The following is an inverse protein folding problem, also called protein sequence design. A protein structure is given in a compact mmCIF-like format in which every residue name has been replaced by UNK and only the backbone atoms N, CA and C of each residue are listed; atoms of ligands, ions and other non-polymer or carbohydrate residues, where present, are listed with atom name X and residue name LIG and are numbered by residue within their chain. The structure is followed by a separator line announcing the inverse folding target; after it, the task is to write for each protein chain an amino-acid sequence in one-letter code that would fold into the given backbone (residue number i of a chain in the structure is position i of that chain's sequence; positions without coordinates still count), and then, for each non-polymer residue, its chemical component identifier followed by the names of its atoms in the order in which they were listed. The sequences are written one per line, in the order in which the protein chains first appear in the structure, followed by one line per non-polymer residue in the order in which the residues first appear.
data_IF_426509154799
#
_entry.id   IF_426509154799
#
_cell.length_a   1.000
_cell.length_b   1.000
_cell.length_c   1.000
_cell.angle_alpha   90.00
_cell.angle_beta   90.00
_cell.angle_gamma   90.00
#
_symmetry.space_group_name_H-M   'P 1'
#
loop_
_entity.id
_entity.type
_entity.pdbx_description
1 polymer ?
#
# COMPACT_ATOMS: atom_id res chain seq x y z
N UNK A 1 8.31 16.41 -8.79
CA UNK A 1 7.56 14.99 -8.17
C UNK A 1 6.82 15.36 -6.75
N UNK A 2 5.70 15.58 -7.25
CA UNK A 2 4.77 15.76 -5.96
C UNK A 2 4.17 14.39 -5.17
N UNK A 3 4.35 14.23 -3.78
CA UNK A 3 3.41 13.13 -3.43
C UNK A 3 2.93 14.05 -2.81
N UNK A 4 1.67 14.20 -2.17
CA UNK A 4 0.34 14.73 -1.18
C UNK A 4 0.38 13.71 -0.25
N UNK A 5 1.29 12.58 0.46
CA UNK A 5 1.34 11.78 1.13
C UNK A 5 0.03 11.70 2.38
N UNK A 6 -1.38 11.55 1.60
CA UNK A 6 -2.43 11.18 2.23
C UNK A 6 -2.88 9.88 1.81
N UNK A 7 -4.04 9.19 2.56
CA UNK A 7 -4.39 8.34 2.16
C UNK A 7 -5.94 8.37 1.59
N UNK A 8 -5.67 7.21 1.07
CA UNK A 8 -6.96 7.47 -0.24
C UNK A 8 -7.47 5.95 -0.43
N UNK A 9 -8.50 6.00 -0.62
CA UNK A 9 -9.81 4.65 -0.73
C UNK A 9 -9.70 4.84 -2.68
N UNK A 10 -9.78 3.48 -3.10
CA UNK A 10 -10.06 3.21 -4.24
C UNK A 10 -11.43 3.01 -4.33
N UNK A 11 -12.32 2.95 -6.00
CA UNK A 11 -13.33 2.52 -5.92
C UNK A 11 -13.43 0.99 -5.97
N UNK A 12 -14.29 0.38 -6.08
CA UNK A 12 -14.22 -0.86 -5.88
C UNK A 12 -14.67 -1.64 -7.24
N UNK A 13 -15.55 -0.72 -8.36
CA UNK A 13 -15.45 -1.41 -9.13
C UNK A 13 -14.35 -0.81 -10.41
N UNK A 14 -13.89 0.19 -10.05
CA UNK A 14 -12.35 0.17 -10.81
C UNK A 14 -11.43 -0.79 -10.37
N UNK A 15 -10.97 -0.95 -8.90
CA UNK A 15 -10.62 -2.03 -8.67
C UNK A 15 -10.84 -3.61 -9.55
N UNK A 16 -11.95 -3.63 -9.13
CA UNK A 16 -12.42 -5.10 -9.95
C UNK A 16 -12.68 -5.16 -11.19
N UNK A 17 -12.51 -4.32 -12.44
CA UNK A 17 -11.78 -3.99 -13.56
C UNK A 17 -10.14 -3.94 -13.97
N UNK A 18 -9.92 -3.75 -13.07
CA UNK A 18 -8.23 -3.92 -13.21
C UNK A 18 -7.81 -4.79 -12.82
N UNK A 19 -8.48 -5.66 -11.63
CA UNK A 19 -8.06 -7.02 -11.47
C UNK A 19 -8.18 -8.07 -12.12
N UNK A 20 -9.39 -7.80 -13.24
CA UNK A 20 -9.98 -8.43 -14.67
C UNK A 20 -9.22 -8.51 -15.87
N UNK A 21 -8.25 -7.77 -15.44
CA UNK A 21 -7.00 -7.21 -16.27
C UNK A 21 -5.93 -7.89 -16.32
N UNK A 22 -5.56 -7.85 -14.35
CA UNK A 22 -4.03 -8.34 -13.72
C UNK A 22 -4.55 -9.12 -12.90
N UNK A 23 -4.51 -9.97 -12.30
CA UNK A 23 -5.14 -10.75 -11.45
C UNK A 23 -4.34 -10.59 -10.37
N UNK A 24 -3.06 -9.97 -10.17
CA UNK A 24 -2.11 -9.29 -9.35
C UNK A 24 -2.49 -7.92 -8.77
N UNK A 25 -3.71 -7.19 -8.78
CA UNK A 25 -4.31 -6.50 -8.59
C UNK A 25 -4.87 -7.09 -7.44
N UNK A 26 -4.81 -6.23 -6.47
CA UNK A 26 -6.08 -7.25 -5.31
C UNK A 26 -7.28 -6.52 -5.24
N UNK A 27 -7.80 -7.13 -5.19
CA UNK A 27 -9.47 -7.13 -4.94
C UNK A 27 -9.62 -8.38 -4.31
N UNK A 28 -11.08 -8.10 -3.57
CA UNK A 28 -11.86 -8.71 -2.83
C UNK A 28 -13.20 -8.16 -3.02
N UNK A 29 -13.98 -9.34 -2.96
CA UNK A 29 -15.41 -9.06 -2.97
C UNK A 29 -16.30 -8.77 -1.88
N UNK A 30 -15.60 -8.45 -0.73
CA UNK A 30 -16.38 -7.68 0.43
C UNK A 30 -15.92 -6.37 0.51
N UNK A 31 -14.98 -5.29 -0.44
CA UNK A 31 -14.47 -4.70 -0.37
C UNK A 31 -16.27 -3.70 -0.64
N UNK A 32 -17.11 -4.39 -1.06
CA UNK A 32 -18.44 -3.46 -1.66
C UNK A 32 -19.37 -3.25 0.34
N UNK A 33 -18.75 -4.19 0.78
CA UNK A 33 -19.55 -3.96 2.19
C UNK A 33 -18.58 -4.31 3.57
N UNK A 34 -17.35 -4.23 3.26
CA UNK A 34 -16.37 -4.18 4.74
C UNK A 34 -15.97 -3.01 4.93
N UNK A 35 -16.02 -2.86 6.44
CA UNK A 35 -15.03 -1.36 7.08
C UNK A 35 -13.97 -1.27 6.78
N UNK A 36 -13.22 -2.15 5.77
CA UNK A 36 -12.06 -2.02 5.29
C UNK A 36 -11.50 -1.99 3.78
N UNK A 37 -11.65 -0.74 3.74
CA UNK A 37 -11.72 -0.42 2.29
C UNK A 37 -10.23 -0.34 2.01
N UNK A 38 -10.08 -0.81 0.08
CA UNK A 38 -9.16 -0.60 -0.43
C UNK A 38 -8.10 0.80 0.16
N UNK A 39 -7.07 0.79 0.76
CA UNK A 39 -6.42 2.24 1.28
C UNK A 39 -4.97 2.09 0.72
N UNK A 40 -4.42 3.22 0.73
CA UNK A 40 -2.89 3.03 0.37
C UNK A 40 -3.02 4.78 -0.02
N UNK A 41 -1.63 5.28 -0.59
CA UNK A 41 -0.84 6.16 -0.55
C UNK A 41 -0.74 6.71 -2.42
N UNK A 42 -0.72 7.73 -2.95
CA UNK A 42 -0.73 7.99 -4.10
C UNK A 42 0.49 9.18 -4.22
N UNK A 43 1.44 8.69 -5.48
CA UNK A 43 2.51 8.99 -5.91
C UNK A 43 2.43 9.30 -7.28
N UNK A 44 2.97 10.32 -7.56
CA UNK A 44 3.35 10.41 -8.88
C UNK A 44 4.73 10.21 -9.75
N UNK A 45 4.60 9.35 -10.97
CA UNK A 45 5.84 8.18 -11.61
C UNK A 45 5.47 8.46 -12.99
N UNK A 46 6.36 9.33 -13.84
CA UNK A 46 5.71 9.96 -15.33
C UNK A 46 4.66 10.36 -15.04
N UNK A 47 3.90 10.34 -16.23
CA UNK A 47 2.28 10.92 -16.53
C UNK A 47 1.08 10.46 -15.63
N UNK A 48 1.59 9.43 -14.71
CA UNK A 48 0.59 8.07 -13.72
C UNK A 48 0.59 8.92 -12.63
N UNK A 49 -0.40 9.23 -11.83
CA UNK A 49 -1.02 8.69 -10.44
C UNK A 49 -0.86 7.38 -10.15
N UNK A 50 0.05 7.00 -9.29
CA UNK A 50 -0.24 5.73 -8.77
C UNK A 50 -0.29 5.11 -7.35
N UNK A 51 -1.76 4.25 -6.94
CA UNK A 51 -1.87 3.92 -5.78
C UNK A 51 -0.67 3.26 -5.16
N UNK A 52 -0.01 3.18 -4.20
CA UNK A 52 0.19 2.83 -2.98
C UNK A 52 -0.36 1.37 -2.46
N UNK A 53 -0.73 -0.13 -2.62
CA UNK A 53 -1.69 -0.22 -1.44
C UNK A 53 -1.03 -0.78 0.05
N UNK A 54 -1.69 -0.19 0.99
CA UNK A 54 -1.35 -0.71 2.40
C UNK A 54 -2.40 -2.05 2.96
N UNK A 55 -1.84 -2.90 3.15
CA UNK A 55 -2.04 -4.22 3.80
C UNK A 55 -1.82 -4.66 4.91
N UNK A 56 -3.11 -5.00 5.87
CA UNK A 56 -2.55 -5.70 6.86
C UNK A 56 -1.45 -6.10 7.81
N UNK A 57 -0.85 -6.42 8.76
CA UNK A 57 0.20 -7.21 8.56
C UNK A 57 -0.21 -8.94 8.90
N UNK A 58 0.54 -9.78 8.27
CA UNK A 58 0.21 -11.22 8.70
C UNK A 58 1.32 -11.30 9.12
N UNK A 59 1.37 -12.96 9.56
CA UNK A 59 2.75 -14.25 9.96
C UNK A 59 3.97 -14.02 9.07
N UNK A 60 3.69 -14.03 8.14
CA UNK A 60 4.67 -13.99 6.75
C UNK A 60 5.36 -13.01 6.47
N UNK A 61 5.14 -11.75 7.75
CA UNK A 61 5.64 -10.72 7.53
C UNK A 61 6.76 -10.56 8.66
N UNK A 62 6.83 -11.30 9.38
CA UNK A 62 7.92 -11.48 10.47
C UNK A 62 8.94 -11.65 9.60
N UNK A 63 9.59 -12.24 8.75
CA UNK A 63 10.28 -12.55 8.24
C UNK A 63 10.82 -11.65 6.76
N UNK A 64 9.87 -10.66 7.03
CA UNK A 64 10.49 -9.89 5.66
C UNK A 64 11.31 -8.32 6.34
N UNK A 65 11.95 -8.05 5.49
CA UNK A 65 13.19 -7.10 5.47
C UNK A 65 12.56 -5.90 4.52
N UNK A 66 13.34 -4.20 5.29
CA UNK A 66 12.54 -3.19 4.53
C UNK A 66 13.72 -2.50 3.40
N UNK A 67 14.79 -3.42 3.48
CA UNK A 67 15.91 -3.46 2.71
C UNK A 67 15.06 -4.18 0.75
N UNK A 68 14.08 -4.95 1.03
CA UNK A 68 13.25 -5.16 -0.27
C UNK A 68 13.01 -4.03 -0.94
N UNK A 69 13.15 -4.08 -2.79
CA UNK A 69 12.72 -2.94 -3.04
C UNK A 69 11.37 -3.44 -3.30
N UNK A 70 10.27 -3.95 -2.99
CA UNK A 70 9.08 -4.02 -3.55
C UNK A 70 7.79 -4.34 -2.14
N UNK A 71 8.30 -4.19 -0.68
CA UNK A 71 7.55 -2.98 -0.06
C UNK A 71 8.31 -2.52 0.85
N UNK A 72 7.58 -1.54 2.26
CA UNK A 72 7.85 -1.34 3.07
C UNK A 72 6.88 -1.73 4.39
N UNK A 73 7.74 -2.41 5.42
CA UNK A 73 6.81 -2.61 6.57
C UNK A 73 6.72 -1.52 7.68
N UNK A 74 5.81 -1.53 7.50
CA UNK A 74 5.15 -0.06 8.51
C UNK A 74 4.75 -0.63 10.48
N UNK A 75 6.07 0.03 11.06
CA UNK A 75 5.78 -0.32 12.51
C UNK A 75 6.31 0.59 13.41
N UNK A 76 6.38 -0.10 14.76
CA UNK A 76 6.48 0.68 15.65
C UNK A 76 7.39 -0.32 16.92
N UNK A 77 7.73 0.48 17.67
CA UNK A 77 8.76 0.29 18.91
C UNK A 77 7.82 -0.11 19.90
N UNK A 78 7.58 -1.45 20.44
CA UNK A 78 7.25 -1.42 21.64
C UNK A 78 8.04 -2.51 22.67
N UNK A 79 7.56 -2.35 23.83
CA UNK A 79 8.28 -3.14 25.27
C UNK A 79 8.09 -4.48 25.02
N UNK A 80 9.14 -5.12 24.95
CA UNK A 80 8.80 -6.73 24.72
C UNK A 80 7.14 -7.32 25.41
N UNK A 81 7.21 -6.96 26.66
CA UNK A 81 5.76 -7.66 27.59
C UNK A 81 5.01 -7.03 26.82
N UNK A 82 4.84 -5.36 26.28
CA UNK A 82 3.58 -5.48 25.38
C UNK A 82 2.75 -6.28 24.80
N UNK A 83 1.81 -7.10 24.48
CA UNK A 83 1.46 -7.67 23.76
C UNK A 83 -0.22 -7.48 23.36
N UNK A 84 -0.68 -7.04 22.08
CA UNK A 84 -2.20 -6.47 21.79
C UNK A 84 -2.68 -8.07 21.23
N UNK A 85 -3.95 -8.09 21.27
CA UNK A 85 -4.48 -9.58 20.18
C UNK A 85 -4.27 -9.44 18.85
N UNK A 86 -4.05 -10.58 18.33
CA UNK A 86 -4.12 -10.64 16.49
C UNK A 86 -3.09 -9.98 16.17
N UNK A 87 -2.19 -9.05 16.61
CA UNK A 87 -0.65 -8.57 16.68
C UNK A 87 0.30 -9.27 16.08
N UNK A 88 1.25 -8.49 15.29
CA UNK A 88 2.27 -9.12 14.40
C UNK A 88 3.23 -8.62 14.88
N UNK A 89 4.64 -9.39 15.80
CA UNK A 89 5.75 -8.94 16.27
C UNK A 89 7.17 -9.81 15.46
N UNK A 90 7.91 -9.04 15.62
CA UNK A 90 9.21 -9.52 15.49
C UNK A 90 9.73 -10.09 16.91
N UNK A 91 10.78 -10.69 17.09
CA UNK A 91 11.33 -11.20 17.97
C UNK A 91 12.21 -9.63 18.62
N UNK A 92 12.12 -9.91 19.96
CA UNK A 92 12.79 -8.89 20.57
C UNK A 92 13.62 -8.71 20.78
N UNK A 93 14.64 -7.32 20.87
CA UNK A 93 15.87 -7.02 21.26
C UNK A 93 16.38 -6.03 21.50
N UNK A 94 17.15 -5.95 23.12
CA UNK A 94 17.49 -4.84 24.06
C UNK A 94 15.93 -4.70 24.38
N UNK A 95 15.59 -5.70 24.81
CA UNK A 95 13.92 -5.16 25.78
C UNK A 95 12.86 -4.46 25.26
N UNK A 96 12.99 -4.53 23.30
CA UNK A 96 12.11 -3.64 22.68
C UNK A 96 11.63 -4.84 21.26
N UNK A 97 10.30 -4.88 21.38
CA UNK A 97 10.34 -5.91 20.18
C UNK A 97 9.26 -4.87 19.00
N UNK A 98 9.51 -4.96 17.96
CA UNK A 98 8.74 -4.64 16.50
C UNK A 98 7.00 -4.81 16.21
N UNK A 99 6.64 -4.01 16.80
CA UNK A 99 4.90 -4.60 16.32
C UNK A 99 4.86 -3.85 15.20
N UNK A 100 4.51 -4.53 14.03
CA UNK A 100 4.01 -4.40 12.05
C UNK A 100 3.00 -4.37 12.35
N UNK A 101 2.52 -3.28 11.31
CA UNK A 101 1.26 -2.21 11.73
C UNK A 101 0.49 -2.58 10.31
N UNK A 102 0.80 -2.81 9.58
CA UNK A 102 0.90 -2.46 8.00
C UNK A 102 2.17 -3.09 6.65
N UNK A 103 1.95 -3.09 5.89
CA UNK A 103 2.72 -3.25 4.73
C UNK A 103 2.63 -2.45 3.61
N UNK A 104 3.01 -1.65 3.39
CA UNK A 104 3.19 -0.95 2.07
C UNK A 104 3.40 -1.37 0.96
N UNK A 105 2.51 -2.23 0.37
CA UNK A 105 3.14 -2.84 -0.78
C UNK A 105 3.46 -2.46 -2.33
N UNK A 106 4.80 -2.17 -2.48
CA UNK A 106 5.11 -1.36 -3.98
C UNK A 106 4.64 -1.90 -5.29
N UNK A 107 4.83 -3.32 -5.38
CA UNK A 107 4.70 -4.21 -6.06
C UNK A 107 3.25 -4.00 -6.52
N UNK A 108 2.47 -3.93 -6.08
CA UNK A 108 1.35 -3.89 -5.90
C UNK A 108 0.51 -2.55 -6.40
N UNK A 109 1.26 -1.78 -6.54
CA UNK A 109 1.08 -0.56 -6.97
C UNK A 109 -0.02 -0.20 -8.42
N UNK A 110 -1.08 0.38 -8.32
CA UNK A 110 -1.85 0.65 -9.32
C UNK A 110 -2.15 1.93 -9.93
N UNK A 111 -2.53 1.98 -11.41
CA UNK A 111 -2.56 3.55 -12.00
C UNK A 111 -3.92 3.94 -11.23
N UNK A 112 -3.88 5.04 -11.02
CA UNK A 112 -5.55 6.18 -10.78
C UNK A 112 -5.53 6.92 -11.35
N UNK A 113 -7.12 7.20 -12.10
CA UNK A 113 -7.10 8.32 -12.64
C UNK A 113 -8.49 9.11 -11.73
N UNK A 114 -8.45 10.27 -12.33
CA UNK A 114 -9.34 11.29 -11.15
C UNK A 114 -10.84 10.72 -11.26
N UNK A 115 -11.44 10.98 -9.80
CA UNK A 115 -12.57 10.40 -9.59
C UNK A 115 -13.09 9.17 -9.15
N UNK A 116 -11.94 8.03 -9.15
CA UNK A 116 -11.55 6.83 -8.89
C UNK A 116 -11.09 6.43 -7.24
N UNK A 117 -10.93 7.53 -6.81
CA UNK A 117 -10.21 7.54 -5.60
C UNK A 117 -10.66 8.85 -4.53
N UNK A 118 -11.19 8.47 -3.47
CA UNK A 118 -11.44 9.78 -2.52
C UNK A 118 -10.44 9.49 -0.97
N UNK A 119 -10.12 10.84 -0.72
CA UNK A 119 -9.29 11.06 0.61
C UNK A 119 -9.90 10.58 1.45
N UNK A 120 -9.21 10.17 2.60
CA UNK A 120 -9.74 9.13 3.66
C UNK A 120 -9.84 10.43 4.61
N UNK A 121 -10.19 11.06 5.48
CA UNK A 121 -10.84 11.84 6.47
C UNK A 121 -10.83 10.87 7.89
N UNK A 122 -9.96 10.69 8.58
CA UNK A 122 -9.20 9.99 10.06
C UNK A 122 -10.34 10.47 10.81
N UNK A 123 -10.81 11.69 11.25
CA UNK A 123 -11.57 12.16 12.35
C UNK A 123 -13.27 11.60 11.94
N UNK A 124 -13.61 10.70 10.84
CA UNK A 124 -14.78 10.43 10.36
C UNK A 124 -14.65 9.14 10.95
N UNK A 125 -12.93 8.43 10.74
CA UNK A 125 -13.17 6.99 11.05
C UNK A 125 -13.63 6.27 12.40
N UNK A 126 -13.81 5.33 12.98
CA UNK A 126 -14.10 4.69 14.25
C UNK A 126 -12.82 4.94 14.83
N UNK A 127 -12.84 4.99 16.18
CA UNK A 127 -11.40 5.59 16.71
C UNK A 127 -10.19 4.61 16.67
N UNK A 128 -10.48 3.26 16.77
CA UNK A 128 -9.57 2.15 16.91
C UNK A 128 -8.90 2.39 15.54
N UNK A 129 -9.26 2.67 14.12
CA UNK A 129 -8.94 3.08 13.19
C UNK A 129 -8.03 4.48 13.01
N UNK A 130 -8.82 5.53 13.23
CA UNK A 130 -8.34 6.54 13.61
C UNK A 130 -6.97 6.93 13.93
N UNK A 131 -6.68 5.97 15.33
CA UNK A 131 -5.50 6.24 15.53
C UNK A 131 -4.51 5.12 15.11
N UNK A 132 -4.66 3.70 14.35
CA UNK A 132 -3.68 3.00 13.59
C UNK A 132 -3.98 3.56 12.31
N UNK A 133 -4.38 4.01 11.25
CA UNK A 133 -4.05 5.05 10.42
C UNK A 133 -3.13 6.13 10.79
N UNK A 134 -4.04 6.78 11.71
CA UNK A 134 -2.49 7.79 12.02
C UNK A 134 -0.91 7.77 12.55
N UNK A 135 -1.21 6.88 13.03
CA UNK A 135 0.54 5.64 13.33
C UNK A 135 1.48 5.38 11.85
N UNK A 136 0.47 4.61 10.91
CA UNK A 136 0.78 4.34 9.70
C UNK A 136 1.15 5.50 8.84
N UNK A 137 0.54 6.73 9.28
CA UNK A 137 0.54 8.04 8.27
C UNK A 137 1.79 8.25 8.22
N UNK A 138 1.96 8.56 9.75
CA UNK A 138 3.17 9.54 10.26
C UNK A 138 4.79 8.35 10.00
N UNK A 139 4.41 7.57 9.73
CA UNK A 139 5.43 6.27 9.78
C UNK A 139 5.80 6.70 8.27
N UNK A 140 4.51 6.63 7.30
CA UNK A 140 4.76 6.99 5.58
C UNK A 140 5.48 8.33 5.55
N UNK A 141 5.08 9.24 6.22
CA UNK A 141 5.72 10.43 5.91
C UNK A 141 7.14 10.51 6.76
N UNK A 142 7.50 9.72 7.71
CA UNK A 142 8.87 9.49 8.02
C UNK A 142 10.15 9.25 6.94
N UNK A 143 8.70 8.69 5.79
CA UNK A 143 10.39 7.86 4.64
C UNK A 143 9.69 8.38 3.68
N UNK A 144 8.86 8.97 3.30
CA UNK A 144 8.27 9.90 1.91
C UNK A 144 9.23 9.68 0.84
N UNK A 145 10.97 9.73 1.23
CA UNK A 145 11.64 10.16 -0.17
C UNK A 145 11.63 8.56 -0.15
N UNK A 146 12.16 7.84 0.53
CA UNK A 146 12.23 6.64 0.05
C UNK A 146 11.09 5.56 -0.23
N UNK A 147 9.88 5.93 -0.12
CA UNK A 147 8.87 5.26 -1.03
C UNK A 147 8.91 6.11 -2.37
N UNK A 148 8.93 7.16 -2.53
CA UNK A 148 9.04 7.58 -3.90
C UNK A 148 10.20 6.65 -4.36
N UNK A 149 11.15 7.01 -4.38
CA UNK A 149 12.80 6.22 -5.04
C UNK A 149 12.43 4.99 -4.89
N UNK A 150 11.75 4.37 -4.31
CA UNK A 150 11.83 3.14 -4.65
C UNK A 150 10.40 2.66 -5.53
N UNK A 151 9.57 3.61 -5.45
CA UNK A 151 8.50 3.20 -6.26
C UNK A 151 8.80 3.85 -7.85
N UNK A 152 9.55 4.66 -7.93
CA UNK A 152 10.09 4.68 -9.47
C UNK A 152 11.12 4.40 -9.97
N UNK A 153 12.10 3.44 -8.80
CA UNK A 153 13.19 2.35 -9.19
C UNK A 153 12.24 1.15 -9.77
N UNK A 154 11.43 0.46 -8.90
CA UNK A 154 10.52 -0.25 -9.49
C UNK A 154 9.76 -0.31 -10.66
N UNK A 155 9.31 0.72 -11.30
CA UNK A 155 8.53 1.34 -11.91
C UNK A 155 9.85 1.21 -13.68
N UNK A 156 10.75 1.98 -13.47
CA UNK A 156 11.52 2.08 -14.36
C UNK A 156 12.05 0.95 -15.31
N UNK A 157 12.59 -0.18 -13.82
CA UNK A 157 13.37 -1.57 -14.22
C UNK A 157 11.97 -2.25 -14.89
N UNK A 158 11.16 -2.02 -14.29
CA UNK A 158 9.71 -3.40 -15.07
C UNK A 158 9.97 -2.91 -16.51
N UNK A 159 9.37 -1.33 -16.67
CA UNK A 159 9.15 -0.71 -17.92
C UNK A 159 10.42 -0.75 -18.96
N UNK A 160 11.79 -0.68 -18.77
CA UNK A 160 13.30 -0.87 -19.29
C UNK A 160 12.96 -2.24 -20.11
N UNK A 161 13.11 -3.29 -18.48
CA UNK A 161 13.53 -4.39 -19.04
C UNK A 161 12.33 -4.95 -19.71
N UNK A 162 10.92 -4.67 -19.96
CA UNK A 162 9.94 -5.27 -20.12
C UNK A 162 9.28 -6.66 -19.55
N UNK A 163 10.08 -6.51 -17.90
CA UNK A 163 10.10 -7.79 -18.03
C UNK A 163 9.08 -7.65 -16.49
N UNK A 164 8.08 -8.58 -16.30
CA UNK A 164 7.16 -8.32 -14.70
C UNK A 164 7.29 -9.71 -14.06
N UNK A 165 7.89 -9.16 -12.72
CA UNK A 165 8.40 -10.39 -11.77
C UNK A 165 7.61 -11.27 -11.02
N UNK A 166 7.06 -12.30 -10.52
CA UNK A 166 6.47 -12.85 -9.83
C UNK A 166 5.87 -12.14 -8.52
N UNK A 167 4.60 -11.82 -8.59
CA UNK A 167 3.61 -11.44 -7.80
C UNK A 167 3.48 -10.09 -8.05
N UNK A 168 3.81 -9.49 -9.07
CA UNK A 168 4.05 -7.71 -9.17
C UNK A 168 3.12 -7.27 -10.21
N UNK A 169 1.84 -6.34 -10.15
CA UNK A 169 1.34 -5.74 -11.22
C UNK A 169 2.06 -5.83 -12.70
N UNK A 170 1.42 -5.45 -13.60
CA UNK A 170 1.78 -5.81 -14.72
C UNK A 170 1.41 -3.88 -15.15
N UNK A 171 2.82 -3.24 -14.82
CA UNK A 171 1.97 -1.54 -14.98
C UNK A 171 1.79 -0.96 -16.30
N UNK A 172 2.52 -1.53 -17.55
CA UNK A 172 2.02 -1.74 -19.13
C UNK A 172 0.43 -1.96 -19.01
N UNK A 173 0.13 -3.02 -18.87
CA UNK A 173 -1.02 -3.64 -18.93
C UNK A 173 -2.14 -2.71 -18.28
N UNK A 174 -2.05 -2.28 -17.05
CA UNK A 174 -3.19 -1.54 -15.94
C UNK A 174 -2.85 0.05 -16.19
N UNK A 175 -1.59 0.36 -16.75
CA UNK A 175 -1.76 2.06 -17.80
C UNK A 175 -2.54 2.01 -19.07
N UNK A 176 -2.73 0.44 -19.75
CA UNK A 176 -3.72 1.17 -20.90
C UNK A 176 -4.82 0.43 -20.27
N UNK A 177 -5.21 -0.23 -19.22
CA UNK A 177 -6.34 -0.63 -19.12
C UNK A 177 -7.09 0.76 -18.12
N UNK A 178 -6.31 1.70 -16.91
CA UNK A 178 -6.66 2.58 -16.60
C UNK A 178 -7.50 4.14 -17.44
N UNK A 179 -6.27 3.62 -19.00
CA UNK A 179 -7.18 4.97 -19.58
C UNK A 179 -8.35 4.80 -20.75
N UNK A 180 -8.48 3.25 -20.92
CA UNK A 180 -9.91 2.67 -21.35
C UNK A 180 -10.80 2.70 -20.25
N UNK A 181 -10.61 3.05 -18.97
CA UNK A 181 -11.69 2.64 -18.19
C UNK A 181 -12.53 4.49 -18.93
N UNK A 182 -13.93 3.83 -18.46
CA UNK A 182 -15.20 4.37 -18.50
C UNK A 182 -16.01 4.01 -17.22
N UNK A 183 -15.83 5.62 -16.21
CA UNK A 183 -16.83 5.50 -15.31
C UNK A 183 -18.24 5.02 -15.58
#
# INVERSE_FOLDING_TARGET
MHADLQFYTVDANYLKYLHDKDSEVYYHLDYKESYKPFVGIIVGIENYKYMIPLSSAKEKHKKWLNSSNSHFLIYEFVDENITFDKSIYKSPVDGKKIHILAVLDIKKMIPVIDGVYTRINFSELPSQYSVLFQKEYEFCLSIKEKILKKAQKLYLKQKTSNKVLFSHCNFTILEKASREYKK
#
